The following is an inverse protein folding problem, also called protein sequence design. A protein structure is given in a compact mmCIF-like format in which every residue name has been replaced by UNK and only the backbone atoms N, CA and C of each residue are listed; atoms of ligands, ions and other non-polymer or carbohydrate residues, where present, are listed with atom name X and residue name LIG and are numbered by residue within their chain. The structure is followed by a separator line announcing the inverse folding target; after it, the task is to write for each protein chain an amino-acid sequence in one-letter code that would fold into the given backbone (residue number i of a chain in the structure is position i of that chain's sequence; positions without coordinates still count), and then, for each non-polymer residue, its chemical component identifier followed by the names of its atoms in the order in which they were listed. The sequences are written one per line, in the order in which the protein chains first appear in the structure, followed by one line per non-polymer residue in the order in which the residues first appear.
data_IF_932261452728
#
_entry.id   IF_932261452728
#
_cell.length_a   1.000
_cell.length_b   1.000
_cell.length_c   1.000
_cell.angle_alpha   90.00
_cell.angle_beta   90.00
_cell.angle_gamma   90.00
#
_symmetry.space_group_name_H-M   'P 1'
#
loop_
_entity.id
_entity.type
_entity.pdbx_description
1 polymer ?
#
# COMPACT_ATOMS: atom_id res chain seq x y z
N UNK A 1 -21.88 39.58 -26.95
CA UNK A 1 -20.05 39.22 -26.88
C UNK A 1 -20.13 38.13 -25.82
N UNK A 2 -19.40 37.51 -25.83
CA UNK A 2 -19.17 36.58 -24.32
C UNK A 2 -18.25 37.51 -23.44
N UNK A 3 -18.30 37.75 -22.24
CA UNK A 3 -17.43 38.51 -21.98
C UNK A 3 -15.99 37.62 -21.30
N UNK A 4 -15.22 38.18 -21.96
CA UNK A 4 -13.55 37.91 -21.68
C UNK A 4 -13.55 37.62 -20.00
N UNK A 5 -13.69 38.41 -19.30
CA UNK A 5 -13.32 38.20 -18.02
C UNK A 5 -13.51 36.30 -17.41
N UNK A 6 -15.05 35.96 -18.21
CA UNK A 6 -15.23 34.51 -18.01
C UNK A 6 -14.30 33.43 -18.49
N UNK A 7 -13.81 33.79 -20.25
CA UNK A 7 -12.93 32.64 -20.43
C UNK A 7 -11.39 32.37 -19.53
N UNK A 8 -11.25 34.13 -19.50
CA UNK A 8 -9.66 34.02 -18.08
C UNK A 8 -9.91 33.08 -16.97
N UNK A 9 -11.17 33.24 -16.34
CA UNK A 9 -11.48 31.81 -15.36
C UNK A 9 -11.77 30.49 -15.42
N UNK A 10 -11.86 30.13 -16.91
CA UNK A 10 -12.03 28.87 -17.49
C UNK A 10 -10.49 28.38 -17.44
N UNK A 11 -9.79 28.65 -17.63
CA UNK A 11 -8.08 28.83 -18.17
C UNK A 11 -7.51 28.72 -17.01
N UNK A 12 -7.99 29.40 -16.00
CA UNK A 12 -7.29 28.94 -14.77
C UNK A 12 -7.75 28.01 -13.79
N UNK A 13 -9.27 27.86 -13.80
CA UNK A 13 -9.52 26.54 -13.35
C UNK A 13 -8.82 25.15 -14.03
N UNK A 14 -8.82 25.32 -15.63
CA UNK A 14 -7.85 24.28 -15.91
C UNK A 14 -6.67 23.70 -15.88
N UNK A 15 -6.01 25.44 -15.54
CA UNK A 15 -4.28 25.10 -14.91
C UNK A 15 -4.37 24.72 -14.01
N UNK A 16 -5.39 24.77 -12.77
CA UNK A 16 -5.21 24.62 -11.53
C UNK A 16 -5.60 22.87 -11.16
N UNK A 17 -6.44 22.26 -12.25
CA UNK A 17 -6.96 20.90 -12.29
C UNK A 17 -5.63 20.28 -12.96
N UNK A 18 -4.59 20.76 -14.09
CA UNK A 18 -3.96 20.22 -14.66
C UNK A 18 -2.95 19.98 -13.54
N UNK A 19 -2.49 21.12 -12.51
CA UNK A 19 -1.63 20.94 -11.33
C UNK A 19 -2.07 19.67 -10.40
N UNK A 20 -3.09 19.92 -10.41
CA UNK A 20 -3.92 18.36 -9.24
C UNK A 20 -3.64 17.31 -9.88
N UNK A 21 -4.04 17.23 -10.75
CA UNK A 21 -3.39 15.49 -11.53
C UNK A 21 -2.01 15.33 -11.58
N UNK A 22 -1.20 16.04 -11.74
CA UNK A 22 0.32 15.99 -11.58
C UNK A 22 0.82 16.07 -10.03
N UNK A 23 0.17 16.42 -9.59
CA UNK A 23 0.59 16.22 -7.72
C UNK A 23 0.30 14.83 -7.76
N UNK A 24 -1.16 14.07 -7.92
CA UNK A 24 -1.71 13.15 -7.59
C UNK A 24 -0.96 11.99 -9.01
N UNK A 25 -0.61 12.33 -9.61
CA UNK A 25 0.70 11.12 -10.81
C UNK A 25 1.56 10.96 -9.47
N UNK A 26 2.20 11.82 -9.12
CA UNK A 26 4.00 12.02 -8.56
C UNK A 26 3.20 11.29 -7.41
N UNK A 27 2.29 12.01 -6.47
CA UNK A 27 2.20 10.90 -5.34
C UNK A 27 1.76 9.67 -5.01
N UNK A 28 1.10 8.71 -6.53
CA UNK A 28 0.73 7.51 -6.88
C UNK A 28 2.47 7.19 -7.34
N UNK A 29 3.06 7.63 -7.89
CA UNK A 29 4.70 7.15 -8.00
C UNK A 29 5.13 6.95 -7.12
N UNK A 30 5.72 7.43 -5.81
CA UNK A 30 6.08 7.39 -4.75
C UNK A 30 5.47 6.69 -3.89
N UNK A 31 3.91 5.94 -4.19
CA UNK A 31 3.80 4.83 -2.98
C UNK A 31 4.14 3.88 -4.11
N UNK A 32 3.87 3.74 -5.38
CA UNK A 32 4.37 2.58 -6.56
C UNK A 32 5.72 1.99 -6.00
N UNK A 33 6.42 3.23 -5.85
CA UNK A 33 7.97 3.23 -5.51
C UNK A 33 8.18 1.80 -4.43
N UNK A 34 7.54 2.02 -3.35
CA UNK A 34 7.66 1.41 -2.08
C UNK A 34 6.74 0.49 -1.89
N UNK A 35 5.69 0.69 -2.42
CA UNK A 35 4.87 -0.59 -2.39
C UNK A 35 4.07 -1.73 -3.83
N UNK A 36 5.26 -1.19 -4.82
CA UNK A 36 4.87 -1.58 -6.35
C UNK A 36 3.38 -1.05 -6.80
N UNK A 37 3.42 -1.24 -7.67
CA UNK A 37 1.92 -0.90 -8.49
C UNK A 37 0.79 -1.22 -8.35
N UNK A 38 0.54 -3.07 -7.80
CA UNK A 38 -0.33 -4.15 -7.11
C UNK A 38 -0.26 -3.91 -6.04
N UNK A 39 -1.30 -3.38 -4.90
CA UNK A 39 -1.05 -3.85 -3.20
C UNK A 39 -1.74 -5.37 -3.62
N UNK A 40 -1.05 -6.18 -2.99
CA UNK A 40 -1.47 -7.75 -3.10
C UNK A 40 -2.83 -7.67 -2.34
N UNK A 41 -3.47 -8.44 -2.55
CA UNK A 41 -5.14 -8.82 -2.18
C UNK A 41 -5.72 -9.51 -0.34
N UNK A 42 -3.98 -9.62 -0.37
CA UNK A 42 -3.64 -10.58 0.81
C UNK A 42 -2.85 -9.66 1.83
N UNK A 43 -2.57 -9.15 3.21
CA UNK A 43 -1.47 -8.99 3.77
C UNK A 43 -0.48 -10.00 4.03
N UNK A 44 0.81 -9.64 4.30
CA UNK A 44 2.00 -10.23 4.60
C UNK A 44 1.88 -11.40 5.59
N UNK A 45 1.07 -11.64 6.49
CA UNK A 45 0.85 -11.96 7.79
C UNK A 45 -0.06 -13.40 7.10
N UNK A 46 -1.35 -12.85 6.57
CA UNK A 46 -1.89 -13.82 5.56
C UNK A 46 -1.49 -14.87 4.72
N UNK A 47 -0.25 -14.42 4.20
CA UNK A 47 0.71 -15.55 3.17
C UNK A 47 0.87 -16.38 4.05
N UNK A 48 0.53 -17.27 4.21
CA UNK A 48 1.33 -19.12 4.50
C UNK A 48 2.78 -19.49 3.73
N UNK A 49 4.19 -18.71 4.48
CA UNK A 49 5.36 -19.09 4.05
C UNK A 49 5.21 -20.44 3.35
N UNK A 50 5.87 -20.73 2.07
CA UNK A 50 5.98 -21.72 1.20
C UNK A 50 5.92 -22.69 2.35
N UNK A 51 5.36 -23.77 2.14
CA UNK A 51 5.27 -25.40 2.74
C UNK A 51 7.28 -26.22 2.60
N UNK A 52 7.57 -25.70 3.62
CA UNK A 52 8.73 -27.03 3.74
C UNK A 52 8.61 -28.01 3.48
N UNK A 53 9.02 -28.61 2.68
CA UNK A 53 8.64 -30.06 2.25
C UNK A 53 9.73 -31.15 3.53
N UNK A 54 9.99 -30.71 4.43
CA UNK A 54 10.52 -31.81 5.58
C UNK A 54 10.08 -31.12 6.94
N UNK A 55 9.69 -31.36 7.76
CA UNK A 55 10.12 -31.01 8.88
C UNK A 55 9.05 -30.32 9.52
N UNK A 56 9.22 -30.03 10.81
CA UNK A 56 8.49 -29.01 12.09
C UNK A 56 9.19 -27.52 11.64
N UNK A 57 8.13 -26.57 11.15
CA UNK A 57 8.74 -25.60 10.97
C UNK A 57 9.72 -24.55 11.95
N UNK A 58 10.48 -24.04 11.52
CA UNK A 58 11.57 -23.23 12.58
C UNK A 58 10.65 -22.17 13.82
N UNK A 59 9.16 -21.96 12.99
CA UNK A 59 8.22 -21.06 13.63
C UNK A 59 7.87 -21.85 15.00
N UNK A 60 7.13 -23.43 14.34
CA UNK A 60 6.36 -24.38 15.39
C UNK A 60 7.60 -24.38 16.78
N UNK A 61 8.75 -24.37 16.63
CA UNK A 61 9.78 -24.69 17.13
C UNK A 61 10.15 -23.53 18.43
N UNK A 62 10.62 -22.48 17.73
CA UNK A 62 10.43 -21.20 18.43
C UNK A 62 9.02 -21.16 19.33
N UNK A 63 8.11 -21.15 18.97
CA UNK A 63 6.99 -21.03 19.58
C UNK A 63 6.02 -22.17 21.06
N UNK A 64 6.94 -23.44 20.58
CA UNK A 64 6.73 -24.11 21.76
C UNK A 64 8.34 -23.63 22.92
N UNK A 65 9.44 -22.99 22.54
CA UNK A 65 10.33 -22.34 23.52
C UNK A 65 9.92 -21.51 24.56
N UNK A 66 8.59 -20.75 23.59
CA UNK A 66 7.95 -19.66 24.12
C UNK A 66 7.09 -19.46 25.65
N UNK A 67 6.82 -20.81 25.43
CA UNK A 67 5.83 -21.45 26.49
C UNK A 67 6.10 -21.00 28.32
N UNK A 68 5.26 -20.03 28.59
CA UNK A 68 5.50 -20.01 30.36
C UNK A 68 5.53 -21.50 30.73
N UNK A 69 6.30 -21.17 32.62
CA UNK A 69 6.47 -22.90 33.02
C UNK A 69 5.15 -22.69 33.55
N UNK A 70 4.35 -21.92 33.77
CA UNK A 70 2.71 -22.24 34.41
C UNK A 70 1.75 -22.47 33.09
N UNK A 71 1.99 -22.82 31.66
CA UNK A 71 1.13 -23.53 31.21
C UNK A 71 0.53 -24.58 31.17
N UNK A 72 -0.67 -24.98 31.74
CA UNK A 72 -0.90 -26.20 32.18
C UNK A 72 -1.59 -26.73 33.68
N UNK A 73 -1.97 -25.87 34.21
CA UNK A 73 -2.42 -25.41 35.33
C UNK A 73 -4.30 -24.85 35.33
#
# INVERSE_FOLDING_TARGET
MPDSASDAQVDAAAADERRRLREEAARRRRRAEVFGDVLPDTTSDERAAAPSPRGESAADRWWREQVPPHHGS
#
